data_IF_601317374277
#
_entry.id   IF_601317374277
#
_cell.length_a   1.000
_cell.length_b   1.000
_cell.length_c   1.000
_cell.angle_alpha   90.00
_cell.angle_beta   90.00
_cell.angle_gamma   90.00
#
_symmetry.space_group_name_H-M   'P 1'
#
loop_
_entity.id
_entity.type
_entity.pdbx_description
1 polymer ?
#
# COMPACT_ATOMS: atom_id res chain seq x y z
N UNK A 1 -11.95 11.85 -16.78
CA UNK A 1 -10.85 10.98 -17.46
C UNK A 1 -10.84 9.91 -18.54
N UNK A 2 -10.07 9.20 -19.13
CA UNK A 2 -10.80 8.09 -19.89
C UNK A 2 -9.97 6.74 -19.23
N UNK A 3 -10.39 5.68 -18.89
CA UNK A 3 -10.03 4.94 -18.34
C UNK A 3 -8.80 4.22 -18.77
N UNK A 4 -8.43 4.47 -20.13
CA UNK A 4 -6.67 3.99 -20.31
C UNK A 4 -6.03 5.17 -19.80
N UNK A 5 -6.08 6.35 -19.76
CA UNK A 5 -5.00 7.16 -18.95
C UNK A 5 -5.18 7.16 -17.41
N UNK A 6 -6.44 6.71 -17.00
CA UNK A 6 -6.30 6.42 -15.43
C UNK A 6 -5.69 4.99 -14.74
N UNK A 7 -5.19 4.36 -15.97
CA UNK A 7 -4.85 2.78 -15.48
C UNK A 7 -3.35 2.91 -15.95
N UNK A 8 -2.82 3.94 -17.34
CA UNK A 8 -1.76 4.30 -16.92
C UNK A 8 -0.92 4.91 -16.21
N UNK A 9 -1.58 5.59 -15.55
CA UNK A 9 -1.01 6.93 -14.15
C UNK A 9 -1.02 5.78 -12.76
N UNK A 10 -2.00 5.16 -13.03
CA UNK A 10 -1.20 4.03 -11.77
C UNK A 10 -0.35 3.19 -11.75
N UNK A 11 -0.14 2.65 -12.76
CA UNK A 11 0.99 1.86 -13.61
C UNK A 11 2.04 3.06 -13.11
N UNK A 12 2.60 4.13 -13.89
CA UNK A 12 3.67 4.89 -13.41
C UNK A 12 4.15 5.07 -12.65
N UNK A 13 2.77 5.54 -11.54
CA UNK A 13 2.93 6.12 -9.73
C UNK A 13 2.98 4.63 -9.17
N UNK A 14 2.81 3.17 -8.79
CA UNK A 14 2.84 1.91 -8.63
C UNK A 14 4.42 1.62 -8.91
N UNK A 15 4.66 1.79 -10.37
CA UNK A 15 5.99 1.26 -10.48
C UNK A 15 7.11 2.14 -9.93
N UNK A 16 6.97 3.02 -9.90
CA UNK A 16 8.35 3.95 -9.33
C UNK A 16 8.42 4.13 -7.69
N UNK A 17 7.21 3.75 -6.97
CA UNK A 17 6.89 3.83 -5.80
C UNK A 17 8.06 3.20 -4.88
N UNK A 18 8.65 2.27 -5.23
CA UNK A 18 9.32 1.01 -4.43
C UNK A 18 10.96 1.27 -4.58
N UNK A 19 11.46 2.33 -5.79
CA UNK A 19 12.37 3.39 -6.03
C UNK A 19 12.60 4.10 -5.41
N UNK A 20 11.20 5.14 -5.55
CA UNK A 20 11.26 6.02 -4.80
C UNK A 20 11.38 6.41 -3.39
N UNK A 21 10.87 5.00 -2.41
CA UNK A 21 11.05 4.94 -1.20
C UNK A 21 12.44 4.57 -1.26
N UNK A 22 13.48 3.77 -1.74
CA UNK A 22 14.61 3.13 -1.40
C UNK A 22 15.57 5.19 -1.76
N UNK A 23 15.22 5.52 -3.03
CA UNK A 23 15.87 7.11 -2.99
C UNK A 23 15.55 8.07 -1.88
N UNK A 24 14.60 7.70 -1.59
CA UNK A 24 14.21 9.18 -0.38
C UNK A 24 14.88 8.71 0.76
N UNK A 25 15.31 7.32 1.13
CA UNK A 25 15.69 7.05 2.84
C UNK A 25 17.24 7.22 2.30
N UNK A 26 17.82 7.62 1.19
CA UNK A 26 19.16 7.52 1.03
C UNK A 26 19.41 9.29 1.98
N UNK A 27 20.89 9.08 2.79
CA UNK A 27 21.22 10.08 3.38
C UNK A 27 20.99 10.68 4.28
N UNK A 28 19.33 10.48 4.59
CA UNK A 28 18.35 11.13 5.69
C UNK A 28 17.54 10.40 6.57
N UNK A 29 17.51 8.93 6.40
CA UNK A 29 17.24 7.79 7.31
C UNK A 29 15.89 7.55 7.16
N UNK A 30 15.50 6.33 7.13
CA UNK A 30 13.86 6.03 6.99
C UNK A 30 12.75 6.69 7.60
N UNK A 31 12.56 7.26 8.66
CA UNK A 31 11.59 7.35 9.69
C UNK A 31 11.39 9.12 8.65
N UNK A 32 12.47 9.69 8.92
CA UNK A 32 12.63 11.26 7.97
C UNK A 32 11.98 11.21 6.59
N UNK A 33 12.33 10.08 5.56
CA UNK A 33 11.43 9.76 4.39
C UNK A 33 10.19 9.65 4.26
N UNK A 34 9.87 8.49 5.03
CA UNK A 34 8.18 8.03 5.30
C UNK A 34 7.99 8.97 6.06
N UNK A 35 8.32 10.17 6.96
CA UNK A 35 7.34 11.43 7.75
C UNK A 35 7.03 12.63 6.22
N UNK A 36 8.11 12.70 5.69
CA UNK A 36 8.48 14.16 4.55
C UNK A 36 7.31 13.31 3.44
N UNK A 37 7.16 12.13 3.09
CA UNK A 37 6.12 11.79 2.56
C UNK A 37 5.17 11.28 2.68
N UNK A 38 4.68 10.65 3.86
CA UNK A 38 3.26 11.05 4.10
C UNK A 38 2.64 12.55 4.47
N UNK A 39 3.89 13.75 5.28
CA UNK A 39 3.24 15.17 5.61
C UNK A 39 2.73 15.91 3.61
N UNK A 40 4.12 15.57 2.80
CA UNK A 40 3.61 15.95 1.70
C UNK A 40 2.36 15.52 1.28
N UNK A 41 2.05 14.19 1.25
CA UNK A 41 0.33 13.97 0.82
C UNK A 41 -0.38 13.88 1.77
N UNK A 42 -0.45 13.97 2.76
CA UNK A 42 -1.54 15.37 3.83
C UNK A 42 -1.76 16.61 3.11
N UNK A 43 -0.64 17.74 2.99
CA UNK A 43 -0.67 18.47 2.60
C UNK A 43 -1.18 18.55 1.03
N UNK A 44 -1.01 18.02 -0.03
CA UNK A 44 -1.10 17.86 -0.97
C UNK A 44 -2.75 17.62 -0.73
N UNK A 45 -3.55 16.67 -0.30
CA UNK A 45 -4.91 16.34 0.23
C UNK A 45 -6.17 17.14 0.28
N UNK A 46 -4.99 18.47 1.71
CA UNK A 46 -5.73 18.94 2.08
C UNK A 46 -6.09 20.09 1.25
N UNK A 47 -5.42 20.84 0.74
CA UNK A 47 -4.53 22.00 -0.50
C UNK A 47 -5.77 21.47 -1.73
N UNK A 48 -6.16 20.28 -1.76
CA UNK A 48 -7.40 19.13 -3.13
C UNK A 48 -8.77 19.77 -2.62
N UNK A 49 -8.81 19.08 -0.93
CA UNK A 49 -10.10 19.31 -0.93
C UNK A 49 -10.60 20.51 -0.32
N UNK A 50 -9.68 22.15 -0.06
CA UNK A 50 -10.30 22.77 0.02
C UNK A 50 -10.35 23.54 -1.29
N UNK A 51 -9.68 23.19 -2.26
CA UNK A 51 -9.45 23.95 -3.78
C UNK A 51 -11.06 23.31 -4.22
N UNK A 52 -11.08 22.27 -4.13
CA UNK A 52 -12.22 21.44 -4.38
C UNK A 52 -13.00 21.73 -3.70
N UNK A 53 -13.28 22.61 -2.84
CA UNK A 53 -14.58 22.29 -1.53
C UNK A 53 -15.09 21.52 -1.44
N UNK A 54 -14.50 20.25 -1.23
CA UNK A 54 -14.95 18.60 -0.76
C UNK A 54 -15.32 18.77 0.39
N UNK A 55 -16.83 18.43 0.86
CA UNK A 55 -16.60 18.24 2.46
C UNK A 55 -15.91 16.96 3.12
N UNK A 56 -15.68 17.82 4.56
CA UNK A 56 -14.77 16.71 5.58
C UNK A 56 -15.79 15.62 6.34
N UNK A 57 -16.43 15.21 6.34
CA UNK A 57 -17.14 14.44 6.59
C UNK A 57 -16.99 14.16 8.43
N UNK A 58 -17.43 14.39 9.30
CA UNK A 58 -16.61 14.37 11.23
C UNK A 58 -18.09 13.06 11.97
N UNK A 59 -18.92 12.70 10.93
CA UNK A 59 -19.78 11.68 11.87
C UNK A 59 -19.00 10.62 12.18
N UNK A 60 -19.41 9.62 12.91
CA UNK A 60 -19.09 8.49 13.40
C UNK A 60 -18.06 7.74 12.46
N UNK A 61 -18.76 7.20 11.78
CA UNK A 61 -18.37 6.14 10.31
C UNK A 61 -17.26 7.08 9.39
N UNK A 62 -17.33 8.09 9.30
CA UNK A 62 -16.42 8.91 8.72
C UNK A 62 -15.01 8.85 9.16
N UNK A 63 -15.04 9.46 10.87
CA UNK A 63 -13.73 9.12 11.74
C UNK A 63 -13.25 7.76 11.56
N UNK A 64 -14.17 6.99 11.93
CA UNK A 64 -13.75 5.81 12.23
C UNK A 64 -12.72 4.90 10.91
N UNK A 65 -13.31 5.39 9.71
CA UNK A 65 -12.53 5.07 7.82
C UNK A 65 -11.60 5.96 7.97
N UNK A 66 -11.53 7.65 8.73
CA UNK A 66 -9.96 7.85 9.20
C UNK A 66 -8.86 7.17 9.80
N UNK A 67 -9.69 6.80 11.00
CA UNK A 67 -8.58 6.02 12.13
C UNK A 67 -8.24 4.44 11.00
N UNK A 68 -9.18 4.05 10.83
CA UNK A 68 -8.66 2.67 10.27
C UNK A 68 -7.43 2.52 8.76
N UNK A 69 -7.62 3.53 8.17
CA UNK A 69 -6.93 4.12 7.09
C UNK A 69 -6.03 4.66 7.54
N UNK A 70 -5.72 5.66 8.35
CA UNK A 70 -4.65 6.45 9.00
C UNK A 70 -3.53 5.22 9.58
N UNK A 71 -4.28 4.52 10.39
CA UNK A 71 -2.91 3.49 11.18
C UNK A 71 -2.64 2.28 10.31
N UNK A 72 -3.61 2.00 9.58
CA UNK A 72 -3.40 0.90 8.75
C UNK A 72 -2.07 1.59 7.62
N UNK A 73 -2.57 2.97 7.31
CA UNK A 73 -1.34 3.08 6.33
C UNK A 73 0.12 4.09 7.37
N UNK A 74 -0.15 4.40 8.17
CA UNK A 74 1.56 4.93 9.06
C UNK A 74 2.08 3.08 9.21
N UNK A 75 1.21 2.27 9.82
CA UNK A 75 1.97 0.99 10.27
C UNK A 75 2.56 0.39 9.11
N UNK A 76 1.76 0.05 8.10
CA UNK A 76 2.68 -0.24 6.45
C UNK A 76 3.30 0.63 6.09
N UNK A 77 3.07 1.76 5.86
CA UNK A 77 4.56 2.87 4.92
C UNK A 77 5.42 2.46 6.11
N UNK A 78 5.47 2.61 7.72
CA UNK A 78 6.50 2.35 8.66
C UNK A 78 7.27 1.49 8.34
N UNK A 79 6.75 0.15 8.15
CA UNK A 79 7.45 -0.90 8.61
C UNK A 79 8.12 -1.31 6.98
N UNK A 80 7.39 -0.65 5.74
CA UNK A 80 7.76 -0.72 4.35
C UNK A 80 8.86 -0.16 4.17
N UNK A 81 9.28 1.12 4.99
CA UNK A 81 10.61 1.94 4.33
C UNK A 81 11.61 1.65 5.62
N UNK A 82 10.93 1.47 6.68
CA UNK A 82 12.25 0.69 7.51
C UNK A 82 13.32 -1.21 6.66
N UNK A 83 11.99 -1.78 6.09
CA UNK A 83 12.47 -3.01 5.43
C UNK A 83 13.00 -3.04 4.11
N UNK A 84 12.84 -1.82 3.66
CA UNK A 84 13.19 -1.47 2.07
C UNK A 84 15.01 -1.19 2.52
N UNK A 85 15.48 -1.19 3.56
CA UNK A 85 16.74 -1.15 4.31
C UNK A 85 17.41 -2.11 3.96
N UNK A 86 16.90 -3.49 3.96
CA UNK A 86 17.63 -4.46 3.99
C UNK A 86 17.27 -5.37 2.42
N UNK A 87 16.23 -4.87 1.61
CA UNK A 87 16.23 -5.65 0.43
C UNK A 87 15.80 -4.52 -0.04
N UNK A 88 15.92 -4.84 -1.69
CA UNK A 88 16.32 -4.29 -2.91
C UNK A 88 14.81 -3.55 -3.42
N UNK A 89 14.14 -2.58 -4.14
CA UNK A 89 13.08 -1.92 -4.29
C UNK A 89 12.39 -3.12 -5.44
N UNK A 90 13.09 -4.32 -5.76
CA UNK A 90 12.28 -5.08 -6.76
C UNK A 90 11.46 -5.87 -5.87
N UNK A 91 12.16 -6.85 -4.65
CA UNK A 91 11.61 -7.47 -3.72
C UNK A 91 10.59 -7.27 -2.99
N UNK A 92 10.44 -5.55 -3.05
CA UNK A 92 9.58 -4.72 -2.17
C UNK A 92 8.25 -4.41 -3.38
N UNK A 93 8.04 -4.86 -4.63
CA UNK A 93 7.20 -4.33 -5.89
C UNK A 93 6.68 -6.15 -5.51
N UNK A 94 7.51 -7.10 -5.49
CA UNK A 94 7.11 -8.44 -5.80
C UNK A 94 6.04 -8.38 -4.24
N UNK A 95 6.87 -8.42 -3.21
CA UNK A 95 6.11 -8.47 -2.12
C UNK A 95 4.79 -7.54 -1.74
N UNK A 96 4.54 -6.77 -2.32
CA UNK A 96 3.44 -5.87 -2.62
C UNK A 96 2.48 -5.90 -3.54
N UNK A 97 3.10 -6.77 -4.57
CA UNK A 97 2.30 -7.93 -5.47
C UNK A 97 1.21 -9.25 -4.59
N UNK A 98 1.80 -9.06 -3.44
CA UNK A 98 0.54 -9.98 -2.70
C UNK A 98 -0.46 -9.47 -2.05
N UNK A 99 -0.32 -8.26 -2.26
CA UNK A 99 -1.82 -7.64 -1.06
C UNK A 99 -3.20 -8.28 -2.37
N UNK A 100 -2.95 -8.17 -3.17
CA UNK A 100 -4.90 -8.99 -4.08
C UNK A 100 -4.92 -10.09 -2.93
N UNK A 101 -4.18 -11.08 -3.20
CA UNK A 101 -4.05 -12.04 -2.15
C UNK A 101 -4.79 -12.18 -0.46
N UNK A 102 -3.89 -11.21 0.30
CA UNK A 102 -3.92 -10.60 1.65
C UNK A 102 -5.86 -9.85 1.54
N UNK A 103 -5.82 -9.09 0.69
CA UNK A 103 -7.24 -8.41 0.54
C UNK A 103 -7.82 -9.12 0.02
N UNK A 104 -7.97 -10.41 -0.74
CA UNK A 104 -9.06 -11.20 -0.52
C UNK A 104 -8.80 -11.99 0.28
N UNK A 105 -8.00 -12.50 1.27
CA UNK A 105 -7.85 -13.57 2.17
C UNK A 105 -9.33 -12.67 4.01
N UNK A 106 -8.50 -11.72 4.16
CA UNK A 106 -9.72 -10.24 4.93
C UNK A 106 -10.70 -9.92 4.50
N UNK A 107 -11.04 -10.20 2.89
CA UNK A 107 -12.46 -9.81 2.35
C UNK A 107 -12.79 -11.30 2.77
N UNK A 108 -12.59 -12.47 2.87
CA UNK A 108 -13.51 -13.93 3.30
C UNK A 108 -13.80 -13.99 4.58
N UNK A 109 -12.62 -13.42 4.83
CA UNK A 109 -12.66 -13.67 6.71
C UNK A 109 -13.78 -12.45 7.18
N UNK A 110 -13.67 -11.09 6.92
CA UNK A 110 -14.40 -10.26 7.76
C UNK A 110 -15.74 -9.71 6.86
N UNK A 111 -16.21 -9.99 5.89
CA UNK A 111 -17.16 -10.00 4.64
C UNK A 111 -17.81 -10.60 4.68
N UNK A 112 -17.29 -12.09 4.76
CA UNK A 112 -17.96 -13.46 4.24
C UNK A 112 -18.13 -13.84 2.50
N UNK A 113 -17.32 -12.91 1.88
CA UNK A 113 -17.06 -12.15 0.66
C UNK A 113 -16.45 -13.72 0.03
N UNK A 114 -17.27 -14.41 -1.38
CA UNK A 114 -16.44 -15.40 -1.92
C UNK A 114 -15.65 -15.39 -3.12
N UNK A 115 -14.53 -13.99 -2.29
CA UNK A 115 -13.54 -13.42 -3.15
C UNK A 115 -12.07 -14.59 -3.27
N UNK A 116 -11.97 -15.57 -2.43
CA UNK A 116 -11.05 -16.26 -3.23
C UNK A 116 -11.54 -17.51 -4.33
N UNK A 117 -11.80 -16.91 -4.98
CA UNK A 117 -11.83 -18.15 -6.31
C UNK A 117 -10.48 -18.36 -6.89
N UNK A 118 -10.79 -19.67 -7.51
CA UNK A 118 -9.81 -20.62 -7.98
C UNK A 118 -9.19 -19.66 -9.31
N UNK A 119 -9.82 -18.59 -10.22
CA UNK A 119 -9.70 -18.02 -11.19
C UNK A 119 -8.92 -17.09 -10.62
N UNK A 120 -9.04 -16.55 -9.34
CA UNK A 120 -8.43 -15.07 -8.82
C UNK A 120 -7.01 -15.90 -8.16
N UNK A 121 -7.11 -17.17 -7.29
CA UNK A 121 -6.02 -17.77 -6.74
C UNK A 121 -4.79 -18.17 -8.18
N UNK A 122 -5.41 -18.28 -8.95
CA UNK A 122 -4.48 -19.02 -10.29
C UNK A 122 -4.14 -17.45 -11.06
N UNK A 123 -4.63 -16.30 -11.17
CA UNK A 123 -4.03 -14.93 -11.55
C UNK A 123 -3.40 -14.32 -10.76
N UNK A 124 -3.36 -14.42 -9.36
CA UNK A 124 -2.56 -14.29 -8.50
C UNK A 124 -1.24 -14.76 -8.25
N UNK A 125 -1.70 -16.15 -7.90
CA UNK A 125 -0.34 -16.29 -8.24
C UNK A 125 0.65 -16.83 -9.70
N UNK A 126 0.27 -16.56 -10.89
CA UNK A 126 0.81 -16.57 -12.17
C UNK A 126 1.57 -14.72 -12.00
N UNK A 127 0.84 -13.56 -11.24
CA UNK A 127 1.55 -12.77 -11.23
C UNK A 127 2.20 -12.71 -10.22
N UNK A 128 2.40 -13.23 -9.25
CA UNK A 128 3.72 -13.66 -8.25
C UNK A 128 4.74 -13.78 -8.79
N UNK A 129 3.96 -15.32 -9.66
CA UNK A 129 5.38 -15.83 -10.16
C UNK A 129 6.00 -15.26 -11.55
N UNK A 130 5.48 -14.10 -12.48
CA UNK A 130 6.04 -13.37 -12.95
C UNK A 130 7.29 -12.27 -12.22
N UNK A 131 6.56 -11.83 -11.44
CA UNK A 131 7.34 -11.04 -10.37
C UNK A 131 8.21 -11.91 -10.03
N UNK A 132 8.31 -12.47 -9.48
CA UNK A 132 9.32 -13.96 -9.03
C UNK A 132 10.11 -14.15 -10.21
N UNK A 133 10.16 -14.11 -11.16
CA UNK A 133 10.88 -14.25 -12.03
C UNK A 133 11.63 -13.47 -12.76
N UNK A 134 11.25 -11.84 -12.56
CA UNK A 134 11.89 -11.36 -12.83
C UNK A 134 12.74 -10.25 -12.02
N UNK A 135 12.57 -10.82 -10.93
CA UNK A 135 13.82 -10.29 -9.44
C UNK A 135 14.32 -11.88 -9.24
N UNK A 136 14.13 -12.98 -9.67
CA UNK A 136 14.91 -14.18 -9.56
C UNK A 136 16.69 -14.35 -9.81
N UNK A 137 16.75 -13.25 -10.65
CA UNK A 137 18.74 -13.11 -11.02
C UNK A 137 18.74 -11.99 -10.84
N UNK A 138 18.34 -11.33 -9.78
CA UNK A 138 18.43 -10.04 -9.11
C UNK A 138 19.63 -10.38 -8.06
N UNK A 139 21.03 -10.33 -8.23
CA UNK A 139 22.34 -10.59 -7.21
C UNK A 139 21.90 -9.71 -6.44
N UNK A 140 22.01 -10.35 -5.14
CA UNK A 140 22.04 -10.33 -3.78
C UNK A 140 20.66 -10.01 -2.78
N UNK A 141 20.06 -11.40 -2.71
CA UNK A 141 19.32 -11.66 -1.49
C UNK A 141 20.09 -11.11 -0.15
N UNK A 142 19.59 -9.94 0.14
CA UNK A 142 20.61 -8.73 1.16
C UNK A 142 21.10 -9.16 2.24
N UNK A 143 21.73 -8.53 2.89
CA UNK A 143 22.71 -8.69 3.60
C UNK A 143 22.14 -9.44 4.83
N UNK A 144 22.85 -9.46 6.47
CA UNK A 144 22.53 -10.23 7.57
C UNK A 144 21.27 -9.97 8.38
N UNK A 145 20.46 -8.95 7.55
CA UNK A 145 19.05 -8.51 8.23
C UNK A 145 17.55 -8.81 7.20
N UNK A 146 17.90 -9.40 5.94
CA UNK A 146 17.17 -9.27 4.64
C UNK A 146 16.03 -9.91 5.33
N UNK A 147 16.21 -10.91 5.90
CA UNK A 147 14.70 -11.77 6.58
C UNK A 147 14.10 -11.18 7.33
N UNK A 148 14.37 -10.19 8.59
CA UNK A 148 13.46 -9.08 8.57
C UNK A 148 13.48 -8.07 8.18
N UNK A 149 13.60 -7.29 7.12
CA UNK A 149 13.41 -6.87 6.07
C UNK A 149 12.07 -7.50 5.30
N UNK A 150 12.32 -8.47 4.60
CA UNK A 150 11.37 -9.73 4.46
C UNK A 150 9.86 -9.64 5.24
N UNK A 151 10.06 -10.04 6.32
CA UNK A 151 9.08 -10.45 7.68
C UNK A 151 8.06 -8.66 7.41
N UNK A 152 9.03 -7.42 8.02
CA UNK A 152 8.71 -6.16 7.97
C UNK A 152 7.66 -6.03 6.86
N UNK A 153 8.03 -6.14 5.54
CA UNK A 153 7.30 -5.90 4.24
C UNK A 153 6.08 -6.94 4.16
N UNK A 154 5.92 -8.42 4.54
CA UNK A 154 4.99 -8.63 4.60
C UNK A 154 3.94 -8.93 5.77
N UNK A 155 4.51 -8.46 6.86
CA UNK A 155 3.23 -7.82 7.92
C UNK A 155 2.96 -6.07 7.68
N UNK A 156 3.63 -5.33 6.46
CA UNK A 156 3.03 -4.03 6.00
C UNK A 156 1.91 -4.47 4.92
N UNK A 157 2.15 -5.63 4.01
CA UNK A 157 1.25 -5.76 3.23
C UNK A 157 0.38 -6.47 3.72
N UNK A 158 0.04 -7.27 4.83
CA UNK A 158 -1.09 -7.89 5.33
C UNK A 158 -1.97 -6.43 6.65
N UNK A 159 -0.90 -5.73 7.05
CA UNK A 159 -1.27 -4.21 7.87
C UNK A 159 -2.48 -3.49 6.35
N UNK A 160 -1.55 -3.34 5.32
CA UNK A 160 -2.07 -2.95 4.14
C UNK A 160 -3.62 -3.13 4.21
N UNK A 161 -3.50 -4.54 3.51
CA UNK A 161 -4.13 -5.19 2.74
C UNK A 161 -5.86 -5.29 3.68
N UNK A 162 -5.75 -5.24 5.58
CA UNK A 162 -6.38 -5.13 6.30
C UNK A 162 -6.82 -4.11 6.74
N UNK A 163 -6.69 -2.90 6.39
CA UNK A 163 -6.87 -1.37 6.56
C UNK A 163 -7.69 -1.35 4.92
N UNK A 164 -7.91 -1.62 4.19
CA UNK A 164 -8.62 -1.24 2.69
C UNK A 164 -9.98 -2.37 3.03
N UNK A 165 -9.85 -3.38 3.93
CA UNK A 165 -10.85 -4.53 4.02
C UNK A 165 -11.62 -3.54 4.90
N UNK A 166 -10.84 -3.38 6.17
CA UNK A 166 -12.03 -2.61 7.26
C UNK A 166 -12.63 -1.13 6.79
N UNK A 167 -11.81 -0.50 6.45
CA UNK A 167 -12.93 0.75 5.37
C UNK A 167 -13.93 0.24 4.63
N UNK A 168 -13.59 -0.77 3.38
CA UNK A 168 -14.52 -1.60 2.97
C UNK A 168 -16.04 -2.37 4.07
N UNK A 169 -15.68 -2.31 5.59
CA UNK A 169 -16.22 -3.17 6.24
C UNK A 169 -17.39 -1.94 7.07
N UNK A 170 -16.80 -0.68 6.74
CA UNK A 170 -17.39 0.45 8.29
C UNK A 170 -18.39 0.84 7.29
N UNK A 171 -18.14 0.53 5.27
CA UNK A 171 -19.35 1.17 4.52
C UNK A 171 -19.78 2.46 5.09
N UNK A 172 -18.42 3.33 4.82
CA UNK A 172 -18.68 4.89 4.39
C UNK A 172 -18.56 5.35 3.60
N UNK A 173 -19.56 6.46 2.93
CA UNK A 173 -19.61 6.94 1.95
C UNK A 173 -19.19 8.40 1.28
N UNK A 174 -17.95 9.09 2.41
CA UNK A 174 -17.48 9.93 2.20
C UNK A 174 -16.31 10.01 1.20
N UNK A 175 -16.52 11.05 0.61
CA UNK A 175 -15.75 11.47 -0.65
C UNK A 175 -14.46 10.94 -0.83
N UNK A 176 -13.67 10.38 -1.36
CA UNK A 176 -12.71 9.19 -1.28
C UNK A 176 -11.27 10.14 -0.74
N UNK A 177 -11.41 11.57 -1.47
CA UNK A 177 -10.27 12.15 -0.66
C UNK A 177 -10.64 12.63 0.46
N UNK A 178 -11.35 12.63 0.87
CA UNK A 178 -11.45 12.81 2.66
C UNK A 178 -11.07 11.87 3.17
N UNK A 179 -11.32 10.55 2.92
CA UNK A 179 -10.48 8.98 3.13
C UNK A 179 -9.00 8.62 3.09
N UNK A 180 -8.49 9.89 2.48
CA UNK A 180 -6.89 9.12 1.77
C UNK A 180 -5.93 10.78 2.37
N UNK A 181 -7.06 12.02 2.72
CA UNK A 181 -6.21 12.88 3.51
C UNK A 181 -5.64 12.49 4.92
#
# INVERSE_FOLDING_TARGET
MSIPAAYIGIILIWSTTPLAIQWSAQGVGFAFAVFARMAIGLSLATVLLLVWRLDFPLHRRARQSYLVSGLGLFGAMTLTYWGARFIHSGLVSVLFGFSPLMTGVFSALWLGERSLTPRRLAGTALGISGLALIFARSDGIGGEHALAGLSALLLAVAIYSASLVGIKRIGDDSPPLATTA
#
